data_IF_201796738085
#
_entry.id   IF_201796738085
#
_cell.length_a   1.000
_cell.length_b   1.000
_cell.length_c   1.000
_cell.angle_alpha   90.00
_cell.angle_beta   90.00
_cell.angle_gamma   90.00
#
_symmetry.space_group_name_H-M   'P 1'
#
loop_
_entity.id
_entity.type
_entity.pdbx_description
1 polymer ?
#
# COMPACT_ATOMS: atom_id res chain seq x y z
N UNK A 1 -6.39 -0.94 -5.38
CA UNK A 1 -4.76 0.00 -5.23
C UNK A 1 -5.14 -0.38 -3.65
N UNK A 2 -3.99 -0.89 -3.35
CA UNK A 2 -3.02 -1.28 -1.82
C UNK A 2 -2.04 0.27 -1.86
N UNK A 3 -2.30 0.64 -1.26
CA UNK A 3 -1.69 2.11 -0.71
C UNK A 3 -0.85 1.96 1.16
N UNK A 4 0.42 2.10 0.77
CA UNK A 4 0.91 1.48 2.30
C UNK A 4 0.96 -0.23 1.99
N UNK A 5 1.19 -0.64 0.55
CA UNK A 5 1.52 -2.02 0.60
C UNK A 5 2.87 -2.87 1.61
N UNK A 6 3.80 -1.77 2.06
CA UNK A 6 4.97 -2.40 2.62
C UNK A 6 5.47 -3.46 1.82
N UNK A 7 5.87 -4.67 2.60
CA UNK A 7 6.59 -5.88 1.68
C UNK A 7 5.84 -6.70 0.62
N UNK A 8 4.41 -6.24 0.84
CA UNK A 8 3.16 -6.52 -0.51
C UNK A 8 2.10 -7.42 0.38
N UNK A 9 1.97 -7.80 1.52
CA UNK A 9 1.25 -8.61 2.19
C UNK A 9 -0.16 -9.01 1.74
N UNK A 10 -0.81 -7.74 1.53
CA UNK A 10 -2.30 -7.80 1.76
C UNK A 10 -2.26 -7.82 -0.76
N UNK A 11 -1.50 -6.83 -0.85
CA UNK A 11 -1.73 -6.99 -2.26
C UNK A 11 -1.50 -8.43 -2.81
N UNK A 12 -0.45 -9.28 -2.23
CA UNK A 12 -0.55 -11.03 -2.29
C UNK A 12 -1.73 -11.30 -2.14
N UNK A 13 -2.30 -11.22 -1.47
CA UNK A 13 -3.79 -11.79 -0.75
C UNK A 13 -4.47 -11.37 -1.84
N UNK A 14 -5.16 -10.29 -2.18
CA UNK A 14 -5.58 -9.96 -3.67
C UNK A 14 -5.43 -10.72 -4.41
N UNK A 15 -3.87 -10.32 -4.72
CA UNK A 15 -3.83 -11.08 -6.19
C UNK A 15 -4.42 -12.51 -6.34
N UNK A 16 -3.80 -13.31 -5.23
CA UNK A 16 -3.95 -14.89 -5.14
C UNK A 16 -5.78 -14.98 -5.47
N UNK A 17 -6.83 -14.00 -5.03
CA UNK A 17 -7.75 -13.86 -5.46
C UNK A 17 -8.35 -13.25 -6.85
N UNK A 18 -7.59 -12.84 -7.50
CA UNK A 18 -7.19 -12.59 -9.09
C UNK A 18 -7.56 -11.30 -9.06
N UNK A 19 -7.51 -10.25 -8.22
CA UNK A 19 -7.70 -8.78 -7.98
C UNK A 19 -6.23 -8.53 -8.83
N UNK A 20 -6.29 -7.76 -9.75
CA UNK A 20 -5.33 -6.55 -10.35
C UNK A 20 -5.27 -5.72 -9.46
N UNK A 21 -3.89 -5.21 -8.90
CA UNK A 21 -3.86 -4.75 -7.63
C UNK A 21 -2.41 -3.77 -7.92
N UNK A 22 -2.25 -2.38 -7.85
CA UNK A 22 -1.51 -1.65 -7.96
C UNK A 22 -1.34 -1.13 -6.15
N UNK A 23 0.16 -1.69 -6.13
CA UNK A 23 0.58 -1.64 -4.90
C UNK A 23 1.51 -0.64 -4.88
N UNK A 24 1.40 0.45 -3.20
CA UNK A 24 2.47 1.20 -3.61
C UNK A 24 2.94 1.81 -2.54
N UNK A 25 4.25 1.64 -1.94
CA UNK A 25 4.98 2.65 -0.99
C UNK A 25 5.88 3.62 -1.19
N UNK A 26 6.03 4.13 -0.16
CA UNK A 26 7.15 5.77 -0.38
C UNK A 26 8.40 5.04 0.20
N UNK A 27 8.79 3.90 0.56
CA UNK A 27 9.75 3.06 0.89
C UNK A 27 10.29 2.14 -0.28
N UNK A 28 11.35 2.67 -0.34
CA UNK A 28 12.31 2.32 -2.11
C UNK A 28 12.62 0.57 -1.48
N UNK A 29 12.96 0.32 -0.46
CA UNK A 29 13.63 -0.95 -0.20
C UNK A 29 12.69 -1.85 -0.15
N UNK A 30 11.64 -1.39 0.81
CA UNK A 30 10.11 -2.22 0.77
C UNK A 30 9.66 -2.57 -0.79
N UNK A 31 9.46 -1.67 -1.28
CA UNK A 31 9.09 -1.66 -2.63
C UNK A 31 9.08 -2.90 -3.50
N UNK A 32 10.94 -2.77 -3.42
CA UNK A 32 11.44 -3.84 -4.34
C UNK A 32 11.41 -5.70 -3.31
N UNK A 33 11.26 -5.26 -1.85
CA UNK A 33 11.19 -6.63 -1.59
C UNK A 33 9.04 -6.79 -2.01
N UNK A 34 8.43 -5.78 -2.15
CA UNK A 34 7.43 -6.05 -2.32
C UNK A 34 7.31 -6.97 -3.97
N UNK A 35 8.14 -6.43 -5.09
CA UNK A 35 8.06 -6.85 -6.23
C UNK A 35 8.98 -8.34 -6.27
N UNK A 36 9.76 -8.79 -5.46
CA UNK A 36 10.78 -9.85 -5.25
C UNK A 36 9.60 -10.94 -4.61
N UNK A 37 8.75 -10.84 -3.67
CA UNK A 37 7.90 -11.60 -3.54
C UNK A 37 6.52 -11.41 -4.25
N UNK A 38 6.49 -11.15 -5.25
CA UNK A 38 5.32 -11.17 -5.87
C UNK A 38 6.05 -11.82 -7.12
N UNK A 39 6.97 -11.80 -7.64
CA UNK A 39 7.74 -12.75 -8.54
C UNK A 39 8.03 -14.15 -7.98
N UNK A 40 8.26 -14.17 -6.97
CA UNK A 40 8.43 -15.40 -6.25
C UNK A 40 7.65 -16.54 -5.99
N UNK A 41 6.50 -16.00 -6.04
CA UNK A 41 4.68 -16.32 -5.66
C UNK A 41 4.24 -16.98 -7.47
N UNK A 42 4.81 -15.90 -8.23
CA UNK A 42 4.19 -15.97 -9.44
C UNK A 42 3.16 -14.63 -10.08
N UNK A 43 2.87 -14.32 -9.49
CA UNK A 43 1.76 -13.21 -9.48
C UNK A 43 2.28 -11.80 -10.07
N UNK A 44 3.30 -11.69 -10.32
CA UNK A 44 4.17 -10.25 -11.10
C UNK A 44 3.12 -10.29 -12.33
N UNK A 45 1.88 -10.84 -12.72
CA UNK A 45 1.36 -10.76 -13.67
C UNK A 45 0.18 -9.99 -13.64
N UNK A 46 -0.23 -9.81 -11.78
CA UNK A 46 -1.42 -9.37 -11.49
C UNK A 46 -0.82 -8.14 -10.44
N UNK A 47 0.15 -7.80 -9.90
CA UNK A 47 0.60 -6.89 -9.37
C UNK A 47 1.70 -5.87 -9.34
N UNK A 48 1.38 -4.57 -10.02
CA UNK A 48 2.04 -3.21 -10.51
C UNK A 48 2.56 -2.80 -9.11
N UNK A 49 4.30 -2.68 -9.09
CA UNK A 49 4.38 -1.75 -7.64
C UNK A 49 4.96 -0.84 -7.91
N UNK A 50 4.53 0.28 -7.59
CA UNK A 50 5.07 1.62 -7.59
C UNK A 50 5.90 1.79 -6.10
N UNK A 51 6.69 2.68 -6.43
CA UNK A 51 7.49 3.59 -5.30
C UNK A 51 6.98 4.72 -5.41
N UNK A 52 6.02 5.40 -4.10
CA UNK A 52 5.72 7.30 -4.35
C UNK A 52 5.35 7.12 -3.25
N UNK A 53 4.86 8.28 -3.02
CA UNK A 53 3.88 8.85 -1.95
C UNK A 53 2.32 8.24 -2.75
N UNK A 54 1.97 7.97 -1.51
CA UNK A 54 0.75 7.40 -1.72
C UNK A 54 -0.53 9.03 -1.83
N UNK A 55 0.04 9.54 -1.60
CA UNK A 55 -0.84 11.22 -1.70
C UNK A 55 -1.00 11.55 -2.95
N UNK A 56 -0.47 11.07 -3.57
CA UNK A 56 -0.15 11.55 -5.33
C UNK A 56 -0.57 10.96 -6.57
N UNK A 57 -1.08 9.53 -5.32
CA UNK A 57 -1.99 8.49 -6.47
C UNK A 57 -3.43 8.89 -6.70
N UNK A 58 -3.71 8.97 -7.83
CA UNK A 58 -5.32 8.97 -8.11
C UNK A 58 -5.82 7.61 -7.86
N UNK A 59 -6.95 7.65 -6.90
CA UNK A 59 -7.46 6.67 -6.33
C UNK A 59 -8.96 6.53 -7.58
N UNK A 60 -9.54 7.15 -8.27
CA UNK A 60 -10.57 7.23 -8.83
C UNK A 60 -10.79 6.38 -10.35
N UNK A 61 -9.98 5.67 -10.89
CA UNK A 61 -9.72 4.35 -11.58
C UNK A 61 -9.60 3.06 -10.86
N UNK A 62 -9.98 3.10 -9.77
CA UNK A 62 -9.85 1.77 -8.83
C UNK A 62 -11.29 1.46 -8.25
N UNK A 63 -11.40 0.13 -8.35
CA UNK A 63 -12.92 -0.21 -7.85
C UNK A 63 -12.87 -0.13 -6.52
N UNK A 64 -11.80 -0.37 -5.70
CA UNK A 64 -11.31 -0.81 -4.70
C UNK A 64 -9.81 -0.20 -4.03
N UNK A 65 -10.07 0.90 -2.74
CA UNK A 65 -8.84 1.37 -1.92
C UNK A 65 -8.53 0.89 -1.01
N UNK A 66 -7.41 0.20 -0.52
CA UNK A 66 -6.97 0.00 0.89
C UNK A 66 -5.74 0.50 1.53
N UNK A 67 -5.95 0.83 2.55
CA UNK A 67 -5.03 2.08 3.41
C UNK A 67 -4.47 1.59 4.55
N UNK A 68 -3.45 1.35 4.73
CA UNK A 68 -2.98 0.63 6.25
C UNK A 68 -2.05 2.01 6.85
N UNK A 69 -2.14 3.09 7.15
CA UNK A 69 -1.41 3.91 7.25
C UNK A 69 -0.36 3.54 9.18
N UNK A 70 1.03 4.13 8.55
CA UNK A 70 1.98 3.73 9.95
C UNK A 70 1.76 4.50 10.64
N UNK A 71 1.57 3.61 11.95
CA UNK A 71 1.26 4.09 13.82
C UNK A 71 2.69 4.20 14.13
N UNK A 72 3.56 4.08 14.02
CA UNK A 72 4.85 3.95 14.75
C UNK A 72 5.54 4.98 13.77
N UNK A 73 6.28 5.40 14.89
CA UNK A 73 7.42 6.51 14.76
C UNK A 73 9.30 6.22 15.37
N UNK A 74 10.10 7.13 15.36
CA UNK A 74 11.29 6.98 16.34
C UNK A 74 11.23 6.86 17.30
N UNK A 75 9.88 7.44 18.27
CA UNK A 75 9.64 7.67 19.78
C UNK A 75 8.67 6.61 20.00
N UNK A 76 8.17 5.38 19.32
CA UNK A 76 7.55 4.42 19.61
C UNK A 76 5.97 4.23 18.97
N UNK A 77 5.07 4.08 19.79
CA UNK A 77 3.51 4.15 19.31
C UNK A 77 2.73 5.57 18.70
N UNK A 78 2.32 5.96 17.91
CA UNK A 78 1.18 6.81 17.81
C UNK A 78 -0.48 7.11 18.12
N UNK A 79 -0.90 7.72 18.86
CA UNK A 79 -2.09 7.62 19.08
C UNK A 79 -3.33 8.23 18.56
N UNK A 80 -2.27 9.63 18.22
CA UNK A 80 -3.39 10.42 17.64
C UNK A 80 -3.39 9.77 16.26
N UNK A 81 -4.75 9.68 15.20
CA UNK A 81 -4.90 9.29 14.11
C UNK A 81 -4.70 10.43 13.36
N UNK A 82 -4.44 11.66 13.80
CA UNK A 82 -3.78 12.82 12.24
C UNK A 82 -2.29 12.85 12.18
N UNK A 83 -1.77 11.91 13.12
CA UNK A 83 -0.13 11.59 13.02
C UNK A 83 0.00 10.72 12.23
N UNK A 84 -0.79 9.43 12.15
CA UNK A 84 -0.58 8.36 11.39
C UNK A 84 0.20 8.90 10.01
N UNK A 85 1.08 8.17 9.25
CA UNK A 85 1.41 8.56 7.66
C UNK A 85 0.90 7.19 6.66
N UNK A 86 0.23 7.54 6.10
CA UNK A 86 -0.49 9.22 6.10
C UNK A 86 -1.50 9.35 6.98
N UNK A 87 -2.48 10.70 7.17
CA UNK A 87 -3.43 10.47 8.38
C UNK A 87 -4.23 9.87 7.68
N UNK A 88 -5.31 9.30 9.16
CA UNK A 88 -6.00 8.73 9.58
C UNK A 88 -7.39 9.40 8.61
N UNK A 89 -7.32 10.62 8.41
CA UNK A 89 -8.31 11.28 7.88
C UNK A 89 -7.97 11.19 6.08
N UNK A 90 -7.13 11.44 5.89
CA UNK A 90 -6.81 10.84 4.77
C UNK A 90 -7.15 9.77 3.81
N UNK A 91 -6.69 9.17 4.61
CA UNK A 91 -6.93 7.12 4.43
C UNK A 91 -8.07 6.75 4.11
N UNK A 92 -8.93 7.72 4.62
CA UNK A 92 -10.84 7.77 4.97
C UNK A 92 -11.33 8.04 3.63
N UNK A 93 -10.77 9.76 3.34
CA UNK A 93 -10.84 10.02 2.46
C UNK A 93 -10.40 9.91 1.19
N UNK A 94 -9.89 9.03 1.01
CA UNK A 94 -8.86 8.42 -0.47
C UNK A 94 -9.75 6.97 -0.85
N UNK A 95 -10.76 6.17 0.40
CA UNK A 95 -11.07 5.29 0.13
C UNK A 95 -12.94 5.27 -0.10
N UNK A 96 -12.98 6.86 -0.53
CA UNK A 96 -14.60 7.29 -0.68
C UNK A 96 -14.58 6.83 -2.43
#
# INVERSE_FOLDING_TARGET
ADLCCGIGGDALALARAGISVLAVDRDPLTAEVARANAEALGLEGLIEVRCADVTEIDTSPYDAVFVDPARRGGRGRIFDPEAYSPPLSWAAAAAL
#
